data_IF_151325796525
#
_entry.id   IF_151325796525
#
_cell.length_a   1.000
_cell.length_b   1.000
_cell.length_c   1.000
_cell.angle_alpha   90.00
_cell.angle_beta   90.00
_cell.angle_gamma   90.00
#
_symmetry.space_group_name_H-M   'P 1'
#
loop_
_entity.id
_entity.type
_entity.pdbx_description
1 polymer ?
#
# COMPACT_ATOMS: atom_id res chain seq x y z
N UNK A 1 -27.59 -39.04 -73.81
CA UNK A 1 -26.81 -39.77 -75.20
C UNK A 1 -26.00 -38.64 -75.82
N UNK A 2 -24.76 -39.35 -75.86
CA UNK A 2 -23.59 -38.97 -76.70
C UNK A 2 -23.66 -37.26 -76.80
N UNK A 3 -22.46 -36.40 -77.26
CA UNK A 3 -21.10 -37.10 -78.02
C UNK A 3 -20.13 -35.86 -78.13
N UNK A 4 -19.29 -35.54 -77.76
CA UNK A 4 -17.63 -35.18 -77.91
C UNK A 4 -17.67 -33.51 -79.21
N UNK A 5 -16.44 -33.01 -78.78
CA UNK A 5 -15.38 -32.24 -78.94
C UNK A 5 -15.96 -30.94 -80.22
N UNK A 6 -15.00 -29.59 -80.04
CA UNK A 6 -13.66 -29.75 -79.83
C UNK A 6 -13.59 -27.87 -79.90
N UNK A 7 -12.07 -27.65 -79.72
CA UNK A 7 -11.20 -26.46 -80.36
C UNK A 7 -11.72 -25.26 -79.62
N UNK A 8 -11.08 -23.97 -79.58
CA UNK A 8 -9.87 -23.72 -79.13
C UNK A 8 -9.44 -22.69 -78.79
N UNK A 9 -8.25 -22.59 -77.98
CA UNK A 9 -7.96 -21.21 -77.76
C UNK A 9 -8.23 -20.04 -76.66
N UNK A 10 -6.88 -19.99 -76.04
CA UNK A 10 -7.49 -18.29 -75.03
C UNK A 10 -6.50 -18.26 -73.66
N UNK A 11 -5.54 -17.79 -73.77
CA UNK A 11 -5.28 -17.30 -72.35
C UNK A 11 -4.00 -17.91 -71.84
N UNK A 12 -2.33 -17.78 -72.15
CA UNK A 12 -1.92 -16.94 -71.25
C UNK A 12 -1.48 -17.37 -69.38
N UNK A 13 -0.56 -18.51 -69.78
CA UNK A 13 -0.10 -18.70 -68.51
C UNK A 13 0.72 -17.73 -67.67
N UNK A 14 1.17 -16.90 -66.32
CA UNK A 14 1.82 -16.38 -66.13
C UNK A 14 2.64 -16.74 -65.35
N UNK A 15 3.77 -16.80 -65.44
CA UNK A 15 5.20 -16.92 -65.14
C UNK A 15 5.22 -16.53 -63.67
N UNK A 16 5.04 -16.85 -63.11
CA UNK A 16 5.65 -16.89 -61.20
C UNK A 16 7.22 -17.34 -61.07
N UNK A 17 7.98 -16.04 -61.17
CA UNK A 17 9.62 -15.96 -60.80
C UNK A 17 9.59 -15.85 -59.04
N UNK A 18 10.55 -17.78 -58.91
CA UNK A 18 10.97 -17.49 -58.12
C UNK A 18 12.12 -16.64 -57.79
N UNK A 19 11.78 -15.82 -56.31
CA UNK A 19 12.82 -14.63 -56.12
C UNK A 19 13.26 -15.55 -54.95
N UNK A 20 14.86 -15.81 -54.81
CA UNK A 20 15.41 -16.61 -53.63
C UNK A 20 15.32 -15.33 -52.23
N UNK A 21 15.42 -15.90 -51.32
CA UNK A 21 16.22 -15.13 -49.90
C UNK A 21 16.28 -14.09 -50.48
N UNK A 22 16.06 -13.09 -49.41
CA UNK A 22 16.50 -11.37 -48.73
C UNK A 22 16.56 -12.13 -47.37
N UNK A 23 17.76 -11.91 -46.63
CA UNK A 23 18.37 -12.35 -45.50
C UNK A 23 17.44 -11.62 -44.25
N UNK A 24 17.60 -12.33 -43.19
CA UNK A 24 16.92 -11.95 -41.79
C UNK A 24 18.23 -10.92 -41.32
N UNK A 25 17.86 -9.76 -41.28
CA UNK A 25 17.87 -8.51 -40.55
C UNK A 25 17.78 -9.21 -38.62
N UNK A 26 18.21 -9.55 -38.13
CA UNK A 26 18.16 -9.31 -37.01
C UNK A 26 18.23 -8.05 -36.08
N UNK A 27 17.37 -7.69 -35.77
CA UNK A 27 17.59 -6.13 -34.82
C UNK A 27 18.28 -6.65 -33.48
N UNK A 28 19.57 -6.92 -34.00
CA UNK A 28 20.12 -6.01 -32.44
C UNK A 28 19.74 -4.89 -31.74
N UNK A 29 18.29 -4.57 -31.73
CA UNK A 29 17.85 -3.94 -30.50
C UNK A 29 18.57 -4.95 -29.38
N UNK A 30 20.24 -3.81 -29.29
CA UNK A 30 20.48 -4.27 -28.04
C UNK A 30 19.34 -3.64 -26.79
N UNK A 31 18.90 -3.87 -26.03
CA UNK A 31 18.22 -3.97 -24.82
C UNK A 31 19.13 -2.64 -24.31
N UNK A 32 19.08 -1.76 -24.09
CA UNK A 32 19.97 -0.61 -23.32
C UNK A 32 19.12 -1.02 -21.93
N UNK A 33 19.72 -1.65 -21.06
CA UNK A 33 19.38 -2.59 -19.70
C UNK A 33 18.49 -1.20 -19.17
N UNK A 34 17.46 -1.40 -19.12
CA UNK A 34 16.44 -0.38 -18.07
C UNK A 34 17.44 -0.03 -17.01
N UNK A 35 17.08 1.35 -17.09
CA UNK A 35 17.81 2.22 -15.40
C UNK A 35 17.38 1.69 -14.58
N UNK A 36 19.14 0.96 -13.93
CA UNK A 36 18.44 0.12 -12.32
C UNK A 36 17.18 0.97 -11.22
N UNK A 37 16.45 0.16 -11.03
CA UNK A 37 15.40 1.02 -10.35
C UNK A 37 16.43 1.42 -9.01
N UNK A 38 15.78 2.28 -8.14
CA UNK A 38 16.38 2.69 -7.07
C UNK A 38 15.99 1.69 -5.80
N UNK A 39 15.11 0.72 -5.97
CA UNK A 39 14.60 -0.13 -5.23
C UNK A 39 16.09 -1.29 -5.43
N UNK A 40 16.12 -1.26 -6.82
CA UNK A 40 17.29 -2.93 -7.15
C UNK A 40 18.89 -1.96 -6.85
N UNK A 41 19.10 -0.83 -6.54
CA UNK A 41 20.25 -0.20 -6.17
C UNK A 41 20.36 -0.48 -4.90
N UNK A 42 18.88 0.07 -3.77
CA UNK A 42 18.87 -0.02 -2.43
C UNK A 42 19.35 -1.79 -2.11
N UNK A 43 18.53 -2.54 -2.59
CA UNK A 43 18.34 -4.27 -2.22
C UNK A 43 20.09 -4.27 -2.19
N UNK A 44 21.03 -4.10 -3.78
CA UNK A 44 22.21 -4.38 -3.67
C UNK A 44 23.02 -4.00 -2.83
N UNK A 45 22.70 -2.74 -2.40
CA UNK A 45 23.56 -1.79 -1.52
C UNK A 45 23.15 -2.53 -0.13
N UNK A 46 22.01 -3.15 0.29
CA UNK A 46 21.65 -3.47 2.21
C UNK A 46 22.91 -4.80 2.08
N UNK A 47 23.88 -4.49 3.08
CA UNK A 47 24.21 -5.74 4.25
C UNK A 47 23.49 -6.02 5.31
N UNK A 48 23.33 -6.84 6.01
CA UNK A 48 22.37 -7.79 6.27
C UNK A 48 23.36 -9.00 7.60
N UNK A 49 23.33 -8.38 8.63
CA UNK A 49 23.23 -7.13 9.24
C UNK A 49 24.09 -5.79 8.75
N UNK A 50 23.36 -4.83 9.07
CA UNK A 50 24.49 -3.10 8.60
C UNK A 50 25.59 -3.24 9.34
N UNK A 51 26.59 -2.64 9.26
CA UNK A 51 27.60 -2.08 9.92
C UNK A 51 27.68 -1.74 11.18
N UNK A 52 26.69 -0.51 11.17
CA UNK A 52 25.95 0.44 11.94
C UNK A 52 25.64 -0.43 13.22
N UNK A 53 25.13 -1.54 12.88
CA UNK A 53 24.58 -2.32 13.91
C UNK A 53 24.68 -2.91 15.84
N UNK A 54 26.48 -2.74 15.05
CA UNK A 54 27.41 -3.12 16.11
C UNK A 54 27.58 -1.76 17.08
N UNK A 55 27.76 -0.59 16.72
CA UNK A 55 28.10 0.88 17.08
C UNK A 55 26.84 1.25 18.30
N UNK A 56 25.62 0.60 17.72
CA UNK A 56 24.76 0.93 18.55
C UNK A 56 24.73 0.27 19.99
N UNK A 57 24.90 1.51 20.78
CA UNK A 57 24.74 0.67 22.49
C UNK A 57 23.02 0.53 22.60
N UNK A 58 23.46 -0.18 23.52
CA UNK A 58 21.54 -0.72 24.46
C UNK A 58 22.10 -1.13 25.94
N UNK A 59 21.54 -0.32 26.58
CA UNK A 59 20.96 -0.65 28.08
C UNK A 59 20.42 -1.42 28.66
N UNK A 60 19.52 -1.82 27.41
CA UNK A 60 17.98 -2.59 27.96
C UNK A 60 18.49 -4.20 28.10
N UNK A 61 17.97 -4.89 29.08
CA UNK A 61 18.30 -6.36 29.41
C UNK A 61 17.96 -6.83 28.28
N UNK A 62 18.21 -8.15 27.51
CA UNK A 62 18.02 -9.01 25.98
C UNK A 62 17.67 -9.95 26.50
N UNK A 63 17.76 -10.22 27.76
CA UNK A 63 17.15 -11.67 28.30
C UNK A 63 15.82 -11.50 28.88
N UNK A 64 15.06 -10.27 29.03
CA UNK A 64 13.74 -10.01 29.24
C UNK A 64 12.60 -10.67 28.29
N UNK A 65 11.74 -11.74 28.28
CA UNK A 65 10.72 -11.73 27.96
C UNK A 65 10.18 -11.31 26.79
N UNK A 66 10.45 -11.95 25.31
CA UNK A 66 10.10 -10.77 24.18
C UNK A 66 8.37 -10.10 23.95
N UNK A 67 7.53 -10.49 24.67
CA UNK A 67 6.16 -9.56 25.37
C UNK A 67 6.46 -8.52 25.44
N UNK A 68 7.42 -8.36 26.54
CA UNK A 68 7.96 -6.88 26.92
C UNK A 68 9.10 -6.34 26.26
N UNK A 69 10.18 -7.23 25.75
CA UNK A 69 10.96 -6.28 24.91
C UNK A 69 10.19 -5.87 23.46
N UNK A 70 9.42 -6.71 22.98
CA UNK A 70 8.45 -5.93 21.97
C UNK A 70 7.58 -4.38 22.70
N UNK A 71 7.37 -3.95 23.81
CA UNK A 71 6.88 -2.85 24.23
C UNK A 71 7.94 -1.91 24.31
N UNK A 72 8.67 -2.33 25.14
CA UNK A 72 10.05 -1.38 24.74
C UNK A 72 10.72 -1.28 23.57
N UNK A 73 10.49 -1.77 21.93
CA UNK A 73 11.18 -1.67 21.20
C UNK A 73 10.10 -0.70 20.32
N UNK A 74 8.71 -0.89 20.76
CA UNK A 74 7.59 0.14 19.91
C UNK A 74 7.75 1.65 21.08
N UNK A 75 8.34 1.17 21.95
CA UNK A 75 8.54 2.90 22.71
C UNK A 75 9.88 3.49 22.43
N UNK A 76 10.57 2.63 22.04
CA UNK A 76 11.99 3.26 21.02
C UNK A 76 11.88 3.99 19.61
N UNK A 77 10.47 3.41 19.32
CA UNK A 77 10.31 3.81 17.29
C UNK A 77 9.51 5.07 18.04
N UNK A 78 8.86 5.24 18.70
CA UNK A 78 8.02 6.70 19.14
C UNK A 78 9.00 7.34 19.44
N UNK A 79 10.19 7.28 20.23
CA UNK A 79 10.50 8.28 21.05
C UNK A 79 12.03 7.93 19.32
N UNK A 80 11.68 8.27 18.28
CA UNK A 80 12.89 8.00 17.48
C UNK A 80 14.26 7.68 17.35
N UNK A 81 13.88 6.77 18.33
CA UNK A 81 15.44 5.82 18.58
C UNK A 81 15.52 4.77 17.82
N UNK A 82 15.21 4.90 16.41
CA UNK A 82 15.19 3.88 15.51
C UNK A 82 16.10 2.65 15.15
N UNK A 83 17.24 3.07 15.25
CA UNK A 83 18.34 2.51 15.44
C UNK A 83 18.38 1.33 16.62
N UNK A 84 18.62 1.89 17.80
CA UNK A 84 18.60 0.90 19.13
C UNK A 84 17.27 -0.52 19.01
N UNK A 85 15.44 0.39 18.20
CA UNK A 85 14.54 -0.14 17.89
C UNK A 85 15.12 -1.92 17.11
N UNK A 86 15.66 -1.33 16.02
CA UNK A 86 16.38 -2.10 15.06
C UNK A 86 17.28 -3.37 15.00
N UNK A 87 18.24 -2.64 16.75
CA UNK A 87 19.02 -3.96 17.06
C UNK A 87 18.53 -4.90 18.00
N UNK A 88 17.64 -4.00 18.82
CA UNK A 88 16.61 -5.05 19.83
C UNK A 88 15.87 -6.34 19.19
N UNK A 89 15.31 -5.76 17.81
CA UNK A 89 14.54 -6.88 16.82
C UNK A 89 15.37 -7.26 16.49
N UNK A 90 16.18 -7.42 15.87
CA UNK A 90 17.61 -8.76 15.53
C UNK A 90 18.19 -9.45 16.29
N UNK A 91 18.35 -8.53 17.69
CA UNK A 91 18.96 -9.67 18.41
C UNK A 91 18.10 -11.08 19.29
N UNK A 92 16.73 -10.22 19.21
CA UNK A 92 15.80 -11.53 19.91
C UNK A 92 15.48 -12.41 18.75
N UNK A 93 14.85 -11.74 17.02
CA UNK A 93 14.90 -12.72 16.02
C UNK A 93 15.88 -13.61 15.72
N UNK A 94 16.89 -12.95 15.50
CA UNK A 94 18.01 -13.60 14.72
C UNK A 94 19.01 -14.27 15.14
N UNK A 95 19.37 -13.31 16.74
CA UNK A 95 20.54 -13.78 17.66
C UNK A 95 20.40 -14.99 18.45
N UNK A 96 19.14 -14.78 19.18
CA UNK A 96 18.88 -15.01 20.61
C UNK A 96 17.55 -16.16 19.86
N UNK A 97 16.87 -15.79 18.73
CA UNK A 97 15.68 -16.69 18.42
C UNK A 97 14.50 -17.04 19.14
N UNK A 98 14.45 -15.79 20.04
CA UNK A 98 13.45 -16.13 21.07
C UNK A 98 12.20 -14.90 21.17
N UNK A 99 12.11 -14.09 19.92
CA UNK A 99 11.18 -13.35 19.34
C UNK A 99 10.33 -14.06 19.57
N UNK A 100 8.89 -13.14 18.32
CA UNK A 100 7.83 -13.77 18.19
C UNK A 100 7.47 -15.47 17.29
N UNK A 101 6.92 -16.28 18.26
CA UNK A 101 7.27 -17.94 17.36
C UNK A 101 6.71 -17.96 16.10
N UNK A 102 6.41 -16.77 15.05
CA UNK A 102 6.19 -17.13 13.57
C UNK A 102 7.31 -15.71 13.46
N UNK A 103 7.79 -15.36 13.89
CA UNK A 103 9.05 -14.01 13.64
C UNK A 103 8.28 -13.09 12.51
N UNK A 104 6.84 -12.95 12.26
CA UNK A 104 6.12 -12.15 11.46
C UNK A 104 6.51 -10.44 11.97
N UNK A 105 6.54 -10.41 12.89
CA UNK A 105 6.48 -9.18 13.74
C UNK A 105 8.56 -8.56 13.28
N UNK A 106 9.29 -9.69 13.28
CA UNK A 106 11.10 -8.90 12.50
C UNK A 106 11.07 -7.93 11.46
N UNK A 107 10.48 -8.22 10.16
CA UNK A 107 10.48 -7.70 9.32
C UNK A 107 9.52 -6.28 8.89
N UNK A 108 8.58 -6.27 9.82
CA UNK A 108 7.46 -5.09 10.51
C UNK A 108 8.71 -4.35 11.20
N UNK A 109 9.05 -4.75 12.42
CA UNK A 109 10.12 -3.49 13.41
C UNK A 109 10.91 -3.05 12.47
N UNK A 110 11.76 -3.84 11.55
CA UNK A 110 12.74 -3.29 10.15
C UNK A 110 12.36 -1.76 9.22
N UNK A 111 11.06 -2.82 9.28
CA UNK A 111 10.06 -1.46 8.31
C UNK A 111 9.93 -0.25 9.09
N UNK A 112 9.65 -0.11 10.44
CA UNK A 112 9.13 0.87 11.12
C UNK A 112 10.66 1.57 12.15
N UNK A 113 11.76 1.11 11.90
CA UNK A 113 12.87 0.99 11.94
C UNK A 113 13.48 2.33 11.14
N UNK A 114 13.05 2.16 9.55
CA UNK A 114 13.41 2.57 8.39
C UNK A 114 14.28 1.88 7.86
N UNK A 115 14.67 0.52 7.80
CA UNK A 115 15.12 -0.65 7.18
C UNK A 115 14.14 -0.86 5.66
N UNK A 116 13.75 0.10 4.88
CA UNK A 116 12.95 -0.42 4.17
C UNK A 116 13.78 -1.85 3.43
N UNK A 117 14.66 -1.59 2.79
CA UNK A 117 15.42 -2.35 1.82
C UNK A 117 15.84 -3.84 2.35
N UNK A 118 15.66 -3.79 3.66
CA UNK A 118 16.38 -5.10 4.43
C UNK A 118 15.00 -5.74 4.62
N UNK A 119 13.72 -4.87 5.63
CA UNK A 119 12.59 -5.32 5.60
C UNK A 119 11.84 -6.07 4.11
N UNK A 120 12.10 -5.56 3.19
CA UNK A 120 11.78 -6.18 1.40
C UNK A 120 12.58 -7.63 1.77
N UNK A 121 13.81 -7.72 1.97
CA UNK A 121 14.44 -8.98 1.45
C UNK A 121 13.90 -9.45 2.57
N UNK A 122 13.86 -9.85 4.11
CA UNK A 122 13.16 -10.52 4.85
C UNK A 122 11.29 -10.83 3.81
N UNK A 123 10.85 -9.77 4.40
CA UNK A 123 9.32 -10.64 3.50
C UNK A 123 9.67 -11.15 2.33
N UNK A 124 10.28 -10.72 1.43
CA UNK A 124 10.36 -11.63 0.29
C UNK A 124 10.89 -13.20 0.20
N UNK A 125 12.01 -12.97 1.15
CA UNK A 125 12.56 -14.71 1.14
C UNK A 125 11.12 -15.63 2.52
N UNK A 126 10.67 -14.87 3.06
CA UNK A 126 9.63 -15.58 3.85
C UNK A 126 8.20 -15.73 2.84
N UNK A 127 8.11 -14.91 1.66
CA UNK A 127 7.08 -15.43 0.74
C UNK A 127 7.49 -16.00 -0.67
N UNK A 128 8.92 -15.99 -0.89
CA UNK A 128 9.43 -17.06 -1.81
C UNK A 128 8.54 -18.52 -2.20
N UNK A 129 8.49 -19.20 -0.87
CA UNK A 129 7.50 -20.37 -1.23
C UNK A 129 6.16 -20.31 -0.84
N UNK A 130 5.76 -19.23 -1.39
CA UNK A 130 4.00 -18.70 -1.38
C UNK A 130 2.99 -19.25 -0.36
N UNK A 131 3.43 -19.32 0.92
CA UNK A 131 3.14 -19.82 1.99
C UNK A 131 1.24 -18.98 2.10
N UNK A 132 0.54 -20.12 2.42
CA UNK A 132 -0.87 -20.36 2.77
C UNK A 132 -1.51 -19.02 3.87
N UNK A 133 -1.64 -18.57 3.78
CA UNK A 133 -2.53 -17.54 4.36
C UNK A 133 -1.56 -16.23 5.09
N UNK A 134 -0.41 -16.16 4.78
CA UNK A 134 0.37 -14.67 5.10
C UNK A 134 -0.13 -13.20 4.37
N UNK A 135 -1.23 -13.11 4.33
CA UNK A 135 -2.39 -12.27 3.46
C UNK A 135 -1.58 -10.99 4.22
N UNK A 136 -1.01 -10.69 5.44
CA UNK A 136 -0.31 -9.65 6.27
C UNK A 136 0.98 -9.41 5.56
N UNK A 137 1.54 -10.31 4.98
CA UNK A 137 2.73 -10.17 4.43
C UNK A 137 3.24 -9.61 3.05
N UNK A 138 2.32 -10.48 2.50
CA UNK A 138 1.81 -9.82 1.06
C UNK A 138 1.76 -8.38 0.95
N UNK A 139 0.29 -8.02 1.73
CA UNK A 139 0.02 -6.66 1.94
C UNK A 139 1.40 -5.87 2.12
N UNK A 140 2.13 -5.84 2.98
CA UNK A 140 3.37 -5.41 3.79
C UNK A 140 4.33 -5.09 2.62
N UNK A 141 4.91 -6.55 1.86
CA UNK A 141 5.73 -6.26 1.09
C UNK A 141 5.22 -5.63 -0.57
N UNK A 142 3.91 -5.83 -0.34
CA UNK A 142 3.13 -4.76 -1.96
C UNK A 142 3.35 -3.32 -1.24
N UNK A 143 3.17 -3.03 0.02
CA UNK A 143 3.14 -1.90 0.60
C UNK A 143 4.27 -0.83 0.48
N UNK A 144 5.47 -1.87 0.49
CA UNK A 144 6.87 -1.65 0.34
C UNK A 144 7.31 -1.81 -0.94
N UNK A 145 6.91 -2.63 -1.88
CA UNK A 145 7.23 -2.14 -3.61
C UNK A 145 6.49 -0.87 -4.08
N UNK A 146 5.45 -0.36 -3.52
CA UNK A 146 4.73 0.28 -3.85
C UNK A 146 5.27 1.73 -3.35
N UNK A 147 6.05 2.04 -2.48
CA UNK A 147 6.68 2.90 -1.86
C UNK A 147 7.80 3.34 -2.48
N UNK A 148 8.62 2.31 -3.41
CA UNK A 148 9.74 2.37 -4.31
C UNK A 148 9.37 2.91 -5.47
N UNK A 149 7.95 3.33 -5.89
CA UNK A 149 7.23 3.05 -7.39
C UNK A 149 7.26 2.08 -8.38
N UNK A 150 7.74 0.59 -7.28
CA UNK A 150 7.59 -0.93 -7.72
C UNK A 150 6.02 -1.01 -8.00
N UNK A 151 5.32 -0.75 -8.73
CA UNK A 151 3.84 -0.38 -8.78
C UNK A 151 3.63 -2.10 -9.39
N UNK A 152 4.00 -2.10 -10.49
CA UNK A 152 4.12 -3.92 -11.34
C UNK A 152 4.45 -5.00 -9.96
N UNK A 153 6.24 -4.89 -9.08
CA UNK A 153 6.04 -5.89 -8.34
C UNK A 153 4.96 -5.58 -7.18
N UNK A 154 4.31 -4.85 -7.09
CA UNK A 154 3.67 -4.72 -5.59
C UNK A 154 2.54 -5.70 -6.17
N UNK A 155 1.87 -5.22 -7.50
CA UNK A 155 0.52 -6.26 -7.67
C UNK A 155 0.53 -7.55 -8.24
N UNK A 156 1.40 -8.12 -8.52
CA UNK A 156 2.20 -9.26 -8.63
C UNK A 156 2.04 -9.73 -7.59
N UNK A 157 2.59 -9.42 -6.15
CA UNK A 157 2.90 -9.87 -4.81
C UNK A 157 1.20 -10.09 -3.92
N UNK A 158 0.01 -9.18 -4.12
CA UNK A 158 -1.04 -9.08 -4.15
C UNK A 158 -1.68 -10.08 -4.68
N UNK A 159 -1.27 -10.60 -6.02
CA UNK A 159 -1.95 -11.81 -7.25
C UNK A 159 -1.79 -12.85 -6.42
N UNK A 160 -0.48 -12.38 -6.14
CA UNK A 160 0.14 -14.65 -5.68
C UNK A 160 -0.36 -14.57 -3.64
N UNK A 161 -0.41 -13.02 -3.37
CA UNK A 161 -1.38 -13.61 -2.12
C UNK A 161 -3.05 -13.97 -2.34
N UNK A 162 -3.85 -13.32 -3.37
CA UNK A 162 -5.14 -14.18 -3.90
C UNK A 162 -5.16 -15.31 -3.83
N UNK A 163 -3.96 -16.33 -4.90
CA UNK A 163 -4.15 -17.35 -4.99
C UNK A 163 -3.74 -17.95 -4.10
N UNK A 164 -3.10 -17.43 -2.70
CA UNK A 164 -2.74 -18.27 -1.70
C UNK A 164 -3.19 -17.99 -0.40
N UNK A 165 -4.57 -17.70 -0.27
CA UNK A 165 -5.50 -17.21 0.22
C UNK A 165 -5.57 -18.23 1.84
N UNK A 166 -5.94 -18.07 3.13
CA UNK A 166 -5.90 -18.85 4.17
C UNK A 166 -7.24 -19.96 3.77
N UNK A 167 -7.71 -20.72 4.46
CA UNK A 167 -8.78 -21.62 4.63
C UNK A 167 -10.06 -20.83 4.98
N UNK A 168 -10.96 -21.40 4.69
CA UNK A 168 -12.09 -20.91 4.97
C UNK A 168 -12.49 -20.66 6.72
N UNK A 169 -13.15 -19.90 7.52
CA UNK A 169 -14.05 -19.06 6.97
C UNK A 169 -12.96 -17.29 6.98
N UNK A 170 -11.86 -17.89 7.10
CA UNK A 170 -10.86 -16.58 7.00
C UNK A 170 -9.99 -16.33 5.15
N UNK A 171 -11.00 -16.94 4.64
CA UNK A 171 -10.31 -16.66 2.97
C UNK A 171 -11.07 -15.04 2.41
N UNK A 172 -12.51 -14.86 2.98
CA UNK A 172 -13.22 -13.64 2.75
C UNK A 172 -12.71 -12.17 2.87
N UNK A 173 -12.43 -12.74 4.46
CA UNK A 173 -11.52 -11.67 5.17
C UNK A 173 -10.27 -11.36 4.50
N UNK A 174 -9.26 -12.40 4.28
CA UNK A 174 -7.77 -12.31 3.48
C UNK A 174 -8.37 -11.40 1.67
N UNK A 175 -9.54 -11.75 0.94
CA UNK A 175 -9.72 -11.44 0.02
C UNK A 175 -9.87 -9.85 -0.12
N UNK A 176 -10.41 -9.85 0.99
CA UNK A 176 -10.74 -8.21 0.76
C UNK A 176 -10.06 -7.42 1.02
N UNK A 177 -9.20 -7.85 2.13
CA UNK A 177 -7.70 -7.04 2.02
C UNK A 177 -6.85 -7.10 1.64
N UNK A 178 -6.68 -7.86 0.52
CA UNK A 178 -5.62 -7.47 -0.45
C UNK A 178 -6.78 -7.22 -1.42
N UNK A 179 -7.62 -6.58 -2.24
CA UNK A 179 -8.24 -6.30 -2.58
C UNK A 179 -8.22 -4.68 -2.25
N UNK A 180 -8.51 -4.33 -0.93
CA UNK A 180 -8.20 -3.41 -0.43
C UNK A 180 -6.68 -2.16 -1.12
N UNK A 181 -5.50 -3.42 -0.76
CA UNK A 181 -4.30 -2.87 -1.25
C UNK A 181 -4.00 -3.08 -2.12
N UNK A 182 -4.72 -3.75 -3.06
CA UNK A 182 -4.90 -3.30 -4.60
C UNK A 182 -5.53 -2.02 -5.06
N UNK A 183 -6.48 -1.68 -4.62
CA UNK A 183 -7.01 -0.38 -4.77
C UNK A 183 -5.75 0.53 -4.36
N UNK A 184 -5.20 0.51 -3.17
CA UNK A 184 -4.07 1.08 -2.69
C UNK A 184 -2.85 1.66 -4.20
N UNK A 185 -2.61 0.50 -4.10
CA UNK A 185 -1.34 0.48 -5.61
C UNK A 185 -2.21 0.88 -6.77
N UNK A 186 -3.12 0.84 -7.49
CA UNK A 186 -3.22 1.43 -8.53
C UNK A 186 -4.13 2.58 -7.85
N UNK A 187 -4.40 3.24 -7.46
CA UNK A 187 -4.77 4.65 -6.88
C UNK A 187 -2.94 5.53 -6.91
N UNK A 188 -2.26 4.96 -6.45
CA UNK A 188 -0.83 5.54 -6.25
C UNK A 188 -0.10 5.42 -7.59
N UNK A 189 -0.21 4.55 -8.43
CA UNK A 189 0.03 4.49 -9.73
C UNK A 189 -0.86 5.66 -10.59
N UNK A 190 -1.97 6.04 -10.08
CA UNK A 190 -3.03 6.64 -10.82
C UNK A 190 -4.06 5.61 -11.92
N UNK A 191 -3.55 4.87 -12.14
CA UNK A 191 -5.04 3.93 -12.33
C UNK A 191 -6.37 4.14 -11.72
N UNK A 192 -7.06 5.01 -11.48
CA UNK A 192 -8.03 5.29 -10.55
C UNK A 192 -9.42 4.67 -11.15
N UNK A 193 -9.51 4.24 -11.94
CA UNK A 193 -10.38 2.78 -12.86
C UNK A 193 -10.18 1.70 -12.34
N UNK A 194 -9.05 1.21 -12.31
CA UNK A 194 -8.88 -0.14 -11.48
C UNK A 194 -8.97 -0.61 -9.61
N UNK A 195 -8.31 1.27 -9.20
CA UNK A 195 -8.38 1.36 -7.96
C UNK A 195 -9.79 1.14 -7.58
N UNK A 196 -10.89 1.90 -8.34
CA UNK A 196 -12.25 1.95 -8.13
C UNK A 196 -12.48 0.05 -7.86
N UNK A 197 -11.88 -0.34 -8.76
CA UNK A 197 -12.82 -2.00 -8.86
C UNK A 197 -12.63 -2.58 -7.69
N UNK A 198 -11.37 -2.55 -7.18
CA UNK A 198 -10.90 -3.22 -6.07
C UNK A 198 -11.25 -2.55 -4.76
N UNK A 199 -11.45 -1.40 -4.61
CA UNK A 199 -12.44 -0.84 -3.59
C UNK A 199 -13.49 -1.17 -3.27
N UNK A 200 -14.63 -1.23 -4.26
CA UNK A 200 -15.86 -1.90 -4.43
C UNK A 200 -15.75 -3.36 -4.39
N UNK A 201 -14.89 -4.23 -4.67
CA UNK A 201 -15.04 -5.81 -4.45
C UNK A 201 -14.76 -5.92 -2.99
N UNK A 202 -13.77 -5.18 -2.32
CA UNK A 202 -13.18 -4.68 -0.75
C UNK A 202 -14.34 -4.78 0.19
N UNK A 203 -14.77 -4.14 -0.37
CA UNK A 203 -16.24 -2.93 0.17
C UNK A 203 -17.35 -4.41 0.18
N UNK A 204 -17.28 -4.92 -0.51
CA UNK A 204 -18.83 -6.04 -1.12
C UNK A 204 -18.10 -7.18 -0.21
N UNK A 205 -17.17 -7.36 -0.29
CA UNK A 205 -16.06 -8.76 0.54
C UNK A 205 -16.36 -8.41 2.15
N UNK A 206 -16.33 -7.63 2.73
CA UNK A 206 -15.77 -7.52 4.39
C UNK A 206 -17.06 -7.94 4.76
N UNK A 207 -18.92 -7.32 4.98
CA UNK A 207 -19.53 -7.86 5.52
C UNK A 207 -19.32 -8.89 5.31
N UNK A 208 -19.52 -9.95 4.27
CA UNK A 208 -19.75 -11.24 4.36
C UNK A 208 -19.07 -12.39 4.86
N UNK A 209 -17.49 -11.80 5.07
CA UNK A 209 -17.09 -12.71 5.99
C UNK A 209 -17.40 -13.23 7.58
N UNK A 210 -17.62 -14.35 7.46
CA UNK A 210 -18.71 -15.31 8.88
C UNK A 210 -16.78 -15.47 9.76
N UNK A 211 -15.78 -14.69 9.75
CA UNK A 211 -14.57 -15.24 10.97
C UNK A 211 -15.12 -15.30 12.00
N UNK A 212 -14.40 -16.25 13.01
CA UNK A 212 -15.47 -16.27 14.45
C UNK A 212 -14.88 -14.80 15.27
N UNK A 213 -13.61 -14.55 14.63
CA UNK A 213 -13.29 -13.75 15.67
C UNK A 213 -12.58 -12.27 14.61
N UNK A 214 -13.29 -10.96 15.15
CA UNK A 214 -13.15 -10.12 14.78
C UNK A 214 -14.28 -9.43 14.10
N UNK A 215 -15.06 -10.27 13.90
CA UNK A 215 -16.91 -9.29 12.89
C UNK A 215 -16.78 -8.46 13.13
N UNK A 216 -16.75 -8.03 14.47
CA UNK A 216 -17.29 -6.57 14.24
C UNK A 216 -16.17 -5.40 13.82
N UNK A 217 -15.35 -5.54 13.20
CA UNK A 217 -14.08 -4.94 12.65
C UNK A 217 -14.54 -5.04 10.90
N UNK A 218 -15.49 -5.58 10.74
CA UNK A 218 -15.57 -5.64 8.83
C UNK A 218 -16.27 -4.41 8.38
N UNK A 219 -17.36 -4.25 8.87
CA UNK A 219 -18.19 -3.26 8.97
C UNK A 219 -16.73 -1.87 9.17
N UNK A 220 -16.03 -1.70 9.84
CA UNK A 220 -15.44 -0.67 10.21
C UNK A 220 -14.07 -1.10 8.88
N UNK A 221 -13.69 -1.82 8.66
CA UNK A 221 -13.04 -2.12 7.54
C UNK A 221 -13.71 -1.54 5.91
N UNK A 222 -14.56 -2.04 5.85
CA UNK A 222 -15.89 -1.68 4.72
C UNK A 222 -15.96 -0.04 4.33
N UNK A 223 -16.39 0.29 5.83
CA UNK A 223 -16.11 2.10 5.81
C UNK A 223 -15.06 2.79 5.60
N UNK A 224 -13.80 2.20 6.28
CA UNK A 224 -12.52 2.68 5.67
C UNK A 224 -12.10 2.79 4.32
N UNK A 225 -12.81 1.60 3.56
CA UNK A 225 -12.15 1.44 1.74
C UNK A 225 -13.18 2.22 1.39
N UNK A 226 -14.42 2.28 1.62
CA UNK A 226 -15.44 3.67 1.18
C UNK A 226 -14.98 5.03 1.47
N UNK A 227 -14.59 5.32 2.58
CA UNK A 227 -13.42 6.45 2.48
C UNK A 227 -12.82 6.90 1.38
N UNK A 228 -12.14 5.46 1.13
CA UNK A 228 -10.48 5.78 0.49
C UNK A 228 -11.34 6.12 -1.17
N UNK A 229 -12.40 5.62 -1.53
CA UNK A 229 -13.14 5.82 -2.66
C UNK A 229 -14.21 7.09 -3.11
N UNK A 230 -14.81 7.48 -1.64
CA UNK A 230 -15.19 8.72 -1.57
C UNK A 230 -14.12 9.93 -2.10
N UNK A 231 -13.15 9.77 -0.66
CA UNK A 231 -12.10 10.93 -1.37
C UNK A 231 -11.40 10.87 -3.10
N UNK A 232 -11.61 9.58 -3.48
CA UNK A 232 -10.97 9.35 -4.97
C UNK A 232 -11.89 10.12 -5.67
N UNK A 233 -13.44 10.15 -5.15
CA UNK A 233 -14.05 10.84 -6.55
C UNK A 233 -14.34 11.80 -6.01
N UNK A 234 -13.99 12.46 -5.87
CA UNK A 234 -14.01 14.36 -4.98
C UNK A 234 -13.55 15.08 -6.58
N UNK A 235 -14.62 15.89 -7.04
CA UNK A 235 -14.41 16.85 -7.43
C UNK A 235 -13.61 17.54 -6.98
N UNK A 236 -12.30 18.35 -7.53
CA UNK A 236 -11.46 19.62 -7.27
C UNK A 236 -12.77 20.58 -6.10
N UNK A 237 -11.51 20.27 -5.08
CA UNK A 237 -12.22 20.90 -3.57
C UNK A 237 -12.54 23.07 -4.01
N UNK A 238 -14.21 22.99 -4.21
CA UNK A 238 -14.49 24.69 -4.61
C UNK A 238 -14.82 25.09 -2.83
N UNK A 239 -13.76 25.66 -2.50
CA UNK A 239 -13.93 25.58 -0.81
C UNK A 239 -14.54 27.23 -1.26
N UNK A 240 -14.59 27.77 -1.71
CA UNK A 240 -15.02 28.97 -2.19
C UNK A 240 -16.52 29.04 -2.53
N UNK A 241 -16.98 27.81 -2.97
CA UNK A 241 -18.90 27.55 -2.73
C UNK A 241 -19.12 27.30 -1.51
N UNK A 242 -18.38 26.77 -0.19
CA UNK A 242 -18.69 26.04 0.64
C UNK A 242 -19.69 26.98 1.58
N UNK A 243 -20.15 26.60 2.37
CA UNK A 243 -20.41 28.35 3.34
C UNK A 243 -20.08 28.00 4.23
N UNK A 244 -19.97 29.50 4.65
CA UNK A 244 -18.90 29.90 5.88
C UNK A 244 -19.62 29.26 7.13
N UNK A 245 -18.80 29.06 8.23
CA UNK A 245 -19.31 28.20 9.76
C UNK A 245 -17.93 27.63 10.30
N UNK A 246 -18.54 26.57 11.67
CA UNK A 246 -17.41 25.81 11.82
C UNK A 246 -18.70 24.58 11.94
N UNK A 247 -17.99 23.49 11.27
CA UNK A 247 -18.25 22.62 11.03
C UNK A 247 -17.79 21.28 11.86
N UNK A 248 -18.05 19.84 11.74
CA UNK A 248 -17.51 18.72 12.41
C UNK A 248 -17.97 17.61 12.13
N UNK A 249 -16.61 17.05 11.75
CA UNK A 249 -16.41 15.98 10.70
C UNK A 249 -15.76 14.65 11.53
N UNK A 250 -16.29 13.40 11.88
CA UNK A 250 -15.82 12.34 12.38
C UNK A 250 -14.85 11.36 11.70
N UNK A 251 -13.58 10.69 11.69
CA UNK A 251 -13.56 9.46 10.84
C UNK A 251 -12.61 8.66 11.97
N UNK A 252 -12.55 7.72 11.56
CA UNK A 252 -11.91 6.55 12.91
C UNK A 252 -10.39 6.63 12.15
N UNK A 253 -9.48 6.76 13.61
CA UNK A 253 -8.16 6.76 13.67
C UNK A 253 -7.64 5.71 13.78
N UNK A 254 -6.43 5.66 13.94
CA UNK A 254 -5.92 4.23 14.06
C UNK A 254 -6.20 3.51 15.71
N UNK A 255 -6.22 4.71 16.75
CA UNK A 255 -6.96 4.11 18.29
C UNK A 255 -8.77 4.10 18.37
N UNK A 256 -8.64 5.35 18.09
CA UNK A 256 -10.45 5.66 18.17
C UNK A 256 -10.84 7.03 17.03
N UNK A 257 -11.84 7.21 17.55
CA UNK A 257 -12.62 8.34 16.12
C UNK A 257 -11.26 9.69 16.76
N UNK A 258 -11.05 9.89 15.24
CA UNK A 258 -10.55 11.21 15.23
C UNK A 258 -11.62 12.31 14.95
N UNK A 259 -11.69 13.36 15.47
CA UNK A 259 -12.62 14.30 15.25
C UNK A 259 -12.28 15.93 14.86
N UNK A 260 -12.31 15.92 13.81
CA UNK A 260 -11.91 17.35 13.17
C UNK A 260 -13.31 18.48 13.01
N UNK A 261 -12.81 19.86 13.64
CA UNK A 261 -13.78 20.99 13.83
C UNK A 261 -12.86 21.91 12.36
N UNK A 262 -13.69 22.11 11.82
CA UNK A 262 -13.37 23.03 10.89
C UNK A 262 -13.95 24.30 10.70
N UNK A 263 -12.63 25.42 10.84
CA UNK A 263 -13.61 27.07 10.44
C UNK A 263 -13.63 27.19 8.86
N UNK A 264 -14.86 27.48 8.20
CA UNK A 264 -14.91 28.19 7.21
C UNK A 264 -15.13 29.66 7.22
N UNK A 265 -14.20 30.72 6.40
CA UNK A 265 -14.65 31.78 6.17
C UNK A 265 -13.91 32.48 5.20
N UNK A 266 -14.68 33.38 4.61
CA UNK A 266 -14.23 33.79 3.41
C UNK A 266 -13.93 33.19 2.48
N UNK A 267 -14.62 32.14 2.11
CA UNK A 267 -14.26 30.65 1.10
C UNK A 267 -12.68 30.40 1.46
N UNK A 268 -12.68 30.36 2.58
CA UNK A 268 -11.06 29.62 2.90
C UNK A 268 -11.48 28.68 3.87
N UNK A 269 -10.73 27.57 4.51
CA UNK A 269 -10.53 27.29 5.61
C UNK A 269 -9.47 27.82 6.53
N UNK A 270 -10.02 28.17 7.42
CA UNK A 270 -9.69 29.16 8.45
C UNK A 270 -9.06 28.65 9.81
N UNK A 271 -9.18 27.42 10.16
CA UNK A 271 -8.73 26.95 11.02
C UNK A 271 -9.18 25.62 11.15
N UNK A 272 -8.21 24.50 11.73
CA UNK A 272 -8.75 22.89 11.61
C UNK A 272 -8.11 22.89 13.59
N UNK A 273 -9.68 22.31 14.17
CA UNK A 273 -9.06 21.67 15.58
C UNK A 273 -8.97 19.91 15.36
N UNK A 274 -7.81 19.23 16.10
CA UNK A 274 -8.77 17.54 16.29
C UNK A 274 -8.32 17.49 17.60
N UNK A 275 -9.57 16.52 18.15
CA UNK A 275 -9.74 15.75 19.15
C UNK A 275 -9.39 13.97 18.54
N UNK A 276 -8.36 13.95 19.21
CA UNK A 276 -7.91 12.54 19.13
C UNK A 276 -7.48 11.78 20.26
N UNK A 277 -7.30 10.44 19.96
CA UNK A 277 -6.62 9.73 20.95
C UNK A 277 -5.46 8.79 20.59
N UNK A 278 -5.24 9.25 19.17
CA UNK A 278 -3.98 8.44 18.49
C UNK A 278 -2.48 8.17 18.93
N UNK A 279 -1.82 7.21 19.81
CA UNK A 279 -1.00 7.18 20.81
C UNK A 279 0.69 6.81 19.33
N UNK A 280 0.25 6.46 18.60
CA UNK A 280 1.63 6.69 16.98
C UNK A 280 0.83 7.41 15.71
N UNK A 281 1.19 8.77 16.32
CA UNK A 281 0.78 9.71 15.19
C UNK A 281 2.23 10.35 14.14
N UNK A 282 2.75 10.23 14.88
CA UNK A 282 4.39 10.31 14.07
C UNK A 282 4.35 12.06 13.48
N UNK A 283 3.86 12.27 14.11
CA UNK A 283 3.46 13.91 14.07
C UNK A 283 2.39 14.57 13.22
N UNK A 284 1.58 13.56 12.53
CA UNK A 284 1.05 13.61 11.75
C UNK A 284 -0.66 14.73 12.47
N UNK A 285 -1.05 14.25 13.13
CA UNK A 285 -2.03 15.14 13.83
C UNK A 285 -1.56 16.85 13.88
N UNK A 286 -0.43 16.81 13.56
CA UNK A 286 0.21 18.25 13.42
C UNK A 286 0.86 18.67 12.49
N UNK A 287 1.44 17.89 11.44
CA UNK A 287 1.56 18.47 10.00
C UNK A 287 0.45 18.48 9.36
N UNK A 288 -0.43 17.16 8.76
CA UNK A 288 -1.47 17.27 8.17
C UNK A 288 -2.15 18.29 7.91
N UNK A 289 -3.12 19.05 9.12
CA UNK A 289 -4.12 19.89 9.36
C UNK A 289 -3.36 21.07 9.07
N UNK A 290 -1.70 21.47 8.87
CA UNK A 290 -0.84 22.47 8.61
C UNK A 290 -1.01 22.29 7.20
N UNK A 291 -0.72 21.50 6.21
CA UNK A 291 -0.46 21.08 4.58
C UNK A 291 -2.55 21.48 4.55
N UNK A 292 -3.10 21.05 4.81
CA UNK A 292 -4.78 21.57 4.59
C UNK A 292 -5.03 23.11 4.73
N UNK A 293 -4.41 23.75 5.36
CA UNK A 293 -4.52 25.15 5.99
C UNK A 293 -4.00 25.87 4.70
N UNK A 294 -2.68 25.47 4.51
CA UNK A 294 -1.46 25.78 3.70
C UNK A 294 -2.11 25.39 2.24
N UNK A 295 -2.35 24.50 1.98
CA UNK A 295 -2.62 24.41 0.11
C UNK A 295 -4.13 24.57 0.21
N UNK A 296 -4.90 24.88 0.99
CA UNK A 296 -6.44 24.83 1.49
C UNK A 296 -7.11 23.55 0.15
N UNK A 297 -6.51 22.74 0.43
CA UNK A 297 -6.71 21.43 0.05
C UNK A 297 -6.58 20.35 0.90
N UNK A 298 -7.41 19.31 0.51
CA UNK A 298 -7.29 17.77 1.10
C UNK A 298 -5.96 16.66 0.39
N UNK A 299 -5.34 17.39 -0.44
CA UNK A 299 -4.34 16.33 -0.82
C UNK A 299 -2.86 16.92 -0.41
N UNK A 300 -2.59 15.81 0.82
CA UNK A 300 -1.82 16.38 1.72
C UNK A 300 -0.31 15.04 1.55
N UNK A 301 0.74 15.51 1.67
CA UNK A 301 1.75 14.72 1.82
C UNK A 301 1.36 13.41 2.90
N UNK A 302 1.80 12.25 2.51
CA UNK A 302 1.91 11.07 3.39
C UNK A 302 2.79 10.95 4.61
N UNK A 303 2.09 11.27 6.19
CA UNK A 303 3.49 11.19 6.85
C UNK A 303 3.61 9.62 7.09
N UNK A 304 5.00 9.26 6.48
CA UNK A 304 5.74 8.17 7.19
C UNK A 304 5.43 7.39 8.44
N UNK A 305 4.82 5.89 8.11
CA UNK A 305 4.62 4.90 9.46
C UNK A 305 3.36 5.58 9.89
N UNK A 306 2.54 6.50 9.93
CA UNK A 306 1.43 6.76 10.26
C UNK A 306 0.29 7.66 8.89
N UNK A 307 0.16 6.68 8.28
CA UNK A 307 -0.83 6.79 7.16
C UNK A 307 -2.25 6.58 7.48
N UNK A 308 -2.63 5.93 8.55
CA UNK A 308 -4.07 5.38 9.14
C UNK A 308 -4.35 6.51 9.60
N UNK A 309 -3.39 7.69 10.78
CA UNK A 309 -3.84 8.73 11.27
C UNK A 309 -4.00 10.02 10.19
N UNK A 310 -2.82 9.73 9.20
CA UNK A 310 -3.20 10.89 8.14
C UNK A 310 -4.54 10.71 7.38
N UNK A 311 -5.03 9.57 6.93
CA UNK A 311 -6.18 9.75 6.04
C UNK A 311 -7.30 9.97 6.79
N UNK A 312 -7.09 9.42 8.07
CA UNK A 312 -8.66 9.76 9.65
C UNK A 312 -8.74 10.95 9.63
N UNK A 313 -7.62 12.10 9.63
CA UNK A 313 -7.54 13.50 9.98
C UNK A 313 -8.06 13.89 8.62
N UNK A 314 -7.42 13.77 7.47
CA UNK A 314 -7.93 14.20 5.76
C UNK A 314 -9.85 13.77 5.79
N UNK A 315 -10.49 12.46 6.17
CA UNK A 315 -11.47 12.22 6.31
C UNK A 315 -12.39 12.79 7.06
N UNK A 316 -11.86 13.16 8.32
CA UNK A 316 -12.26 14.45 9.31
C UNK A 316 -12.85 14.88 8.73
N UNK A 317 -12.05 16.08 8.47
CA UNK A 317 -12.03 17.12 7.70
C UNK A 317 -12.83 16.79 6.26
N UNK A 318 -12.81 16.03 5.40
CA UNK A 318 -13.45 15.71 4.20
C UNK A 318 -15.35 16.22 4.48
N UNK A 319 -15.73 14.93 5.67
CA UNK A 319 -16.74 14.51 6.48
C UNK A 319 -17.30 16.41 6.77
N UNK A 320 -16.55 17.18 7.36
CA UNK A 320 -16.96 18.09 7.96
C UNK A 320 -17.14 19.47 6.65
N UNK A 321 -16.33 18.87 5.75
CA UNK A 321 -16.33 20.19 4.37
C UNK A 321 -18.46 19.45 3.41
N UNK A 322 -18.23 18.14 4.03
CA UNK A 322 -19.51 17.92 3.27
C UNK A 322 -20.81 18.69 3.88
N UNK A 323 -20.87 18.59 5.73
CA UNK A 323 -21.86 19.93 5.94
C UNK A 323 -22.10 21.00 5.57
N UNK A 324 -20.34 21.48 5.01
CA UNK A 324 -20.57 22.77 4.66
C UNK A 324 -20.82 22.96 3.00
N UNK A 325 -22.09 21.89 2.63
CA UNK A 325 -22.07 21.91 1.04
C UNK A 325 -21.28 21.11 -0.09
N UNK A 326 -20.27 20.65 0.07
CA UNK A 326 -19.08 19.54 -0.50
C UNK A 326 -19.78 18.11 -1.02
N UNK A 327 -19.87 18.30 -2.22
CA UNK A 327 -20.15 16.70 -2.96
C UNK A 327 -19.06 16.07 -2.81
#
# INVERSE_FOLDING_TARGET
MTSRRSSASGASAIMIPRIAALALLLSLAGTVPAAESKLDEALRGVKVPPDWLDEVKTSYNTQTPWKDARLHIRQLLAEGKNREAVKLTYLYHVVQKNGSTDGHEYPMYLYLGGEHAWAIKVYAERLAPKPKGAVFEYNALASLYARFGEYARAIQTLQDGLEHLPDPPWAINGRASLNDKLGDVYAQMGDLEKARQHYEEAIRLFPTSDQPYGRHLLHRNAAKVQAKLDLMNRKALDIQALKDGTYRGTSLGYVKDVVATVKLAGGKIADIRLQHEEKIDLGATKSVPKQILERQGLDVDAVTGATVTTQAIVEAVYRALQQAGMK
#
